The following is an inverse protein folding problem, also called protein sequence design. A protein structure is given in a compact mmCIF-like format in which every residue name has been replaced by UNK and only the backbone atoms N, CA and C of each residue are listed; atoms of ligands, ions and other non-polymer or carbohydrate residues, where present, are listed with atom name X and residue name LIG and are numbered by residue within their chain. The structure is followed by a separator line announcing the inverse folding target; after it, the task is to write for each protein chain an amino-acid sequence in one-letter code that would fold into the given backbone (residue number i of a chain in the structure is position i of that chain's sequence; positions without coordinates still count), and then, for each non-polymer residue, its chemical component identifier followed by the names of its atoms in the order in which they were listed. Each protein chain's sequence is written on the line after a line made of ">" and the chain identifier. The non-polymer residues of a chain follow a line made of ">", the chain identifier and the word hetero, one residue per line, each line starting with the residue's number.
data_IF_845631304876
#
_entry.id   IF_845631304876
#
_cell.length_a   1.000
_cell.length_b   1.000
_cell.length_c   1.000
_cell.angle_alpha   90.00
_cell.angle_beta   90.00
_cell.angle_gamma   90.00
#
_symmetry.space_group_name_H-M   'P 1'
#
loop_
_entity.id
_entity.type
_entity.pdbx_description
1 polymer ?
#
# COMPACT_ATOMS: atom_id res chain seq x y z
N UNK A 1 -20.47 -17.01 -21.47
CA UNK A 1 -20.07 -18.65 -20.49
C UNK A 1 -19.01 -17.63 -19.64
N UNK A 2 -19.31 -18.03 -18.20
CA UNK A 2 -19.84 -17.24 -16.83
C UNK A 2 -17.65 -17.57 -16.49
N UNK A 3 -17.33 -16.66 -16.01
CA UNK A 3 -16.10 -16.50 -15.41
C UNK A 3 -16.22 -16.36 -14.08
N UNK A 4 -16.53 -17.71 -13.59
CA UNK A 4 -16.49 -18.05 -11.98
C UNK A 4 -15.49 -17.63 -11.15
N UNK A 5 -15.20 -16.98 -10.27
CA UNK A 5 -14.79 -16.03 -9.68
C UNK A 5 -13.88 -16.91 -8.51
N UNK A 6 -12.37 -17.70 -8.84
CA UNK A 6 -11.50 -18.54 -8.24
C UNK A 6 -10.33 -17.56 -7.36
N UNK A 7 -10.66 -17.67 -6.50
CA UNK A 7 -9.18 -17.29 -5.78
C UNK A 7 -8.01 -18.03 -5.49
N UNK A 8 -7.20 -18.02 -5.75
CA UNK A 8 -5.66 -19.48 -5.56
C UNK A 8 -4.67 -18.40 -4.39
N UNK A 9 -4.77 -19.27 -3.47
CA UNK A 9 -3.68 -19.05 -2.31
C UNK A 9 -2.04 -19.80 -2.36
N UNK A 10 -1.31 -19.33 -2.64
CA UNK A 10 0.21 -20.29 -2.95
C UNK A 10 0.94 -19.55 -1.80
N UNK A 11 2.12 -20.65 -1.62
CA UNK A 11 3.10 -20.03 -0.93
C UNK A 11 4.21 -20.95 -0.74
N UNK A 12 5.59 -20.56 -0.22
CA UNK A 12 6.42 -21.44 -0.26
C UNK A 12 7.22 -22.07 1.03
N UNK A 13 7.04 -23.27 1.39
CA UNK A 13 7.88 -24.02 2.18
C UNK A 13 9.15 -23.39 2.89
N UNK A 14 9.58 -23.22 3.75
CA UNK A 14 10.30 -22.55 4.34
C UNK A 14 11.66 -24.09 4.21
N UNK A 15 11.16 -25.00 4.95
CA UNK A 15 11.98 -26.14 4.63
C UNK A 15 11.70 -27.35 3.54
N UNK A 16 11.23 -28.89 3.84
CA UNK A 16 11.00 -29.90 3.41
C UNK A 16 9.27 -30.34 4.32
N UNK A 17 8.35 -29.12 4.79
CA UNK A 17 7.57 -29.74 5.18
C UNK A 17 6.29 -29.90 3.81
N UNK A 18 5.65 -30.45 4.28
CA UNK A 18 4.27 -31.40 3.05
C UNK A 18 3.18 -31.34 3.94
N UNK A 19 2.17 -31.41 3.15
CA UNK A 19 0.49 -31.12 3.34
C UNK A 19 0.01 -32.46 3.23
N UNK A 20 -0.56 -33.74 4.31
CA UNK A 20 -0.59 -34.78 4.90
C UNK A 20 -1.97 -34.75 4.28
N UNK A 21 -3.14 -34.03 4.88
CA UNK A 21 -4.50 -33.48 4.57
C UNK A 21 -5.28 -32.40 4.83
N UNK A 22 -6.41 -32.05 3.61
CA UNK A 22 -6.79 -30.62 3.65
C UNK A 22 -8.49 -31.03 4.07
N UNK A 23 -9.09 -30.18 4.79
CA UNK A 23 -10.32 -29.92 4.67
C UNK A 23 -10.85 -28.43 4.46
N UNK A 24 -12.25 -28.33 3.96
CA UNK A 24 -12.16 -26.94 3.38
C UNK A 24 -11.73 -26.44 1.87
N UNK A 25 -10.48 -26.93 1.44
CA UNK A 25 -9.59 -26.32 0.22
C UNK A 25 -9.40 -27.68 -0.34
N UNK A 26 -8.39 -27.79 -1.15
CA UNK A 26 -7.53 -28.48 -1.84
C UNK A 26 -6.63 -27.85 -2.43
N UNK A 27 -5.29 -28.49 -2.43
CA UNK A 27 -4.09 -28.23 -3.37
C UNK A 27 -4.33 -28.43 -5.00
N UNK A 28 -4.03 -27.94 -5.74
CA UNK A 28 -4.20 -27.91 -7.33
C UNK A 28 -3.28 -29.03 -7.81
N UNK A 29 -1.95 -29.10 -7.20
CA UNK A 29 -1.65 -30.55 -7.48
C UNK A 29 -0.52 -31.11 -6.49
N UNK A 30 -0.31 -32.45 -6.44
CA UNK A 30 0.00 -33.17 -5.70
C UNK A 30 1.68 -32.94 -5.40
N UNK A 31 2.37 -32.90 -6.81
CA UNK A 31 3.68 -32.70 -6.80
C UNK A 31 4.19 -34.23 -6.73
N UNK A 32 6.07 -34.76 -6.63
CA UNK A 32 6.47 -35.29 -6.37
C UNK A 32 6.53 -36.16 -4.70
N UNK A 33 5.64 -37.38 -4.91
CA UNK A 33 5.49 -37.36 -3.41
C UNK A 33 6.36 -38.95 -3.55
N UNK A 34 7.26 -39.10 -4.43
CA UNK A 34 8.24 -40.65 -4.33
C UNK A 34 8.71 -41.28 -3.08
N UNK A 35 8.83 -40.26 -2.52
CA UNK A 35 9.67 -40.05 -1.25
C UNK A 35 9.10 -41.20 -0.10
N UNK A 36 7.79 -41.01 0.00
CA UNK A 36 6.60 -41.46 1.04
C UNK A 36 6.17 -42.94 0.08
N UNK A 37 6.98 -43.94 0.65
CA UNK A 37 6.17 -46.06 0.25
C UNK A 37 5.17 -46.22 0.98
N UNK A 38 4.44 -45.54 1.44
CA UNK A 38 2.80 -45.58 2.42
C UNK A 38 1.73 -45.04 2.04
N UNK A 39 1.84 -44.01 3.26
CA UNK A 39 0.43 -43.07 3.29
C UNK A 39 1.32 -42.09 2.62
N UNK A 40 0.32 -41.90 0.67
CA UNK A 40 1.35 -40.75 0.08
C UNK A 40 0.44 -39.28 0.89
N UNK A 41 1.15 -37.87 1.16
CA UNK A 41 0.42 -36.90 1.34
C UNK A 41 -0.61 -36.37 0.10
N UNK A 42 -1.42 -35.46 0.83
CA UNK A 42 -1.86 -34.39 -0.24
C UNK A 42 -1.08 -33.89 -0.99
N UNK A 43 0.06 -33.18 -0.69
CA UNK A 43 0.66 -32.48 -1.78
C UNK A 43 2.10 -32.66 -0.95
N UNK A 44 3.32 -32.52 -2.05
CA UNK A 44 4.69 -32.78 -1.96
C UNK A 44 5.44 -31.36 -2.16
N UNK A 45 4.38 -30.80 -3.16
CA UNK A 45 5.08 -29.57 -3.96
C UNK A 45 5.41 -28.40 -2.68
N UNK A 46 6.73 -27.91 -2.93
CA UNK A 46 7.31 -27.17 -2.16
C UNK A 46 6.89 -25.95 -2.00
N UNK A 47 5.96 -25.25 -3.48
CA UNK A 47 5.32 -24.09 -3.50
C UNK A 47 3.66 -24.34 -3.83
N UNK A 48 3.06 -25.16 -3.07
CA UNK A 48 1.36 -25.62 -3.04
C UNK A 48 1.02 -24.14 -3.52
N UNK A 49 -0.36 -24.92 -4.09
CA UNK A 49 -1.54 -23.97 -4.69
C UNK A 49 -2.88 -24.15 -4.25
N UNK A 50 -3.41 -23.44 -3.46
CA UNK A 50 -4.86 -24.02 -2.94
C UNK A 50 -5.67 -23.15 -3.46
N UNK A 51 -6.96 -23.90 -3.91
CA UNK A 51 -8.22 -23.90 -4.12
C UNK A 51 -9.40 -24.19 -2.92
N UNK A 52 -10.89 -22.64 -2.96
CA UNK A 52 -11.18 -23.66 -1.97
C UNK A 52 -12.49 -24.86 -2.54
N UNK A 53 -13.66 -25.26 -1.82
CA UNK A 53 -14.14 -26.45 -2.38
C UNK A 53 -15.45 -25.54 -3.11
N UNK A 54 -15.25 -26.12 -3.52
CA UNK A 54 -16.83 -25.58 -4.05
C UNK A 54 -18.48 -25.66 -3.84
N UNK A 55 -19.38 -24.63 -4.19
CA UNK A 55 -21.08 -25.13 -3.01
C UNK A 55 -21.26 -26.42 -3.05
N UNK A 56 -21.73 -27.19 -2.10
CA UNK A 56 -22.62 -28.45 -2.26
C UNK A 56 -21.17 -29.45 -1.55
N UNK A 57 -19.89 -29.61 -1.55
CA UNK A 57 -19.19 -30.61 -0.90
C UNK A 57 -19.73 -31.54 0.05
N UNK A 58 -19.54 -32.44 0.33
CA UNK A 58 -19.67 -33.16 1.57
C UNK A 58 -19.23 -32.69 2.69
N UNK A 59 -20.43 -33.30 3.97
CA UNK A 59 -20.17 -32.29 5.26
C UNK A 59 -18.86 -33.06 5.89
N UNK A 60 -18.85 -33.84 5.61
CA UNK A 60 -16.92 -35.31 6.15
C UNK A 60 -15.93 -33.79 5.67
N UNK A 61 -16.22 -32.73 4.76
CA UNK A 61 -15.01 -32.27 4.04
C UNK A 61 -15.50 -30.73 4.40
N UNK A 62 -16.37 -30.45 5.08
CA UNK A 62 -16.45 -28.75 5.03
C UNK A 62 -16.00 -28.30 6.48
N UNK A 63 -15.35 -27.14 6.62
CA UNK A 63 -15.59 -26.55 7.95
C UNK A 63 -16.06 -25.24 7.81
N UNK A 64 -16.12 -24.31 9.31
CA UNK A 64 -16.89 -22.92 9.48
C UNK A 64 -16.07 -22.48 8.29
N UNK A 65 -16.98 -21.51 7.48
CA UNK A 65 -16.95 -20.84 6.73
C UNK A 65 -16.16 -21.06 5.21
N UNK A 66 -16.05 -22.39 5.01
CA UNK A 66 -15.57 -22.73 4.00
C UNK A 66 -16.17 -23.16 2.39
N UNK A 67 -15.75 -23.09 1.84
CA UNK A 67 -16.68 -24.17 0.49
C UNK A 67 -17.64 -23.31 -0.56
N UNK A 68 -16.84 -21.82 -0.42
CA UNK A 68 -17.89 -20.78 -1.56
C UNK A 68 -17.39 -20.64 -2.53
N UNK A 69 -16.83 -21.66 -3.56
CA UNK A 69 -16.16 -22.23 -4.50
C UNK A 69 -15.28 -20.93 -5.09
N UNK A 70 -14.30 -20.32 -4.40
CA UNK A 70 -13.44 -18.94 -4.28
C UNK A 70 -14.18 -17.71 -4.10
N UNK A 71 -15.16 -17.57 -3.67
CA UNK A 71 -15.70 -16.11 -3.39
C UNK A 71 -15.82 -15.42 -2.48
N UNK A 72 -15.33 -14.45 -2.23
CA UNK A 72 -15.33 -14.03 -0.90
C UNK A 72 -15.96 -12.51 -1.36
N UNK A 73 -17.16 -11.72 -0.90
CA UNK A 73 -17.55 -10.79 -0.31
C UNK A 73 -16.33 -9.54 0.55
N UNK A 74 -17.02 -8.68 0.11
CA UNK A 74 -16.56 -7.64 0.94
C UNK A 74 -16.96 -7.84 2.29
N UNK A 75 -16.47 -7.65 3.60
CA UNK A 75 -17.03 -7.17 4.93
C UNK A 75 -18.17 -6.15 4.74
N UNK A 76 -18.03 -5.24 4.02
CA UNK A 76 -18.91 -4.09 3.97
C UNK A 76 -20.41 -4.30 3.07
N UNK A 77 -20.33 -5.46 2.45
CA UNK A 77 -21.67 -6.21 1.11
C UNK A 77 -22.00 -6.81 1.89
N UNK A 78 -21.34 -7.69 2.66
CA UNK A 78 -22.07 -9.13 3.05
C UNK A 78 -20.95 -9.62 4.55
N UNK A 79 -21.06 -9.28 5.69
CA UNK A 79 -20.25 -10.01 6.34
C UNK A 79 -20.16 -11.28 6.64
N UNK A 80 -21.43 -12.09 6.83
CA UNK A 80 -20.92 -13.58 6.55
C UNK A 80 -20.51 -14.13 5.49
N UNK A 81 -20.50 -13.50 3.96
CA UNK A 81 -19.76 -14.11 3.21
C UNK A 81 -18.04 -13.20 2.85
N UNK A 82 -17.88 -12.82 3.77
CA UNK A 82 -17.12 -11.96 4.00
C UNK A 82 -15.22 -12.76 4.19
N UNK A 83 -14.98 -14.06 4.84
CA UNK A 83 -14.80 -14.84 5.05
C UNK A 83 -14.26 -16.51 4.40
N UNK A 84 -13.26 -16.75 4.15
CA UNK A 84 -13.47 -18.29 3.93
C UNK A 84 -12.28 -18.64 4.30
N UNK A 85 -12.26 -20.38 4.89
CA UNK A 85 -11.27 -20.74 5.54
C UNK A 85 -11.36 -22.18 5.38
N UNK A 86 -9.91 -22.76 5.19
CA UNK A 86 -9.69 -24.60 5.09
C UNK A 86 -8.59 -24.78 6.23
N UNK A 87 -8.57 -26.27 6.71
CA UNK A 87 -8.18 -26.75 7.56
C UNK A 87 -6.70 -27.70 6.75
N UNK A 88 -5.65 -27.53 6.79
CA UNK A 88 -4.45 -28.83 6.30
C UNK A 88 -3.58 -29.28 7.42
N UNK A 89 -2.97 -30.44 7.60
CA UNK A 89 -2.39 -31.14 8.07
C UNK A 89 -0.94 -31.11 7.97
N UNK A 90 -0.08 -30.05 8.46
CA UNK A 90 1.37 -30.04 7.72
C UNK A 90 1.84 -30.82 8.76
N UNK A 91 3.43 -31.88 7.56
CA UNK A 91 4.23 -32.76 7.96
C UNK A 91 5.97 -32.21 8.02
N UNK A 92 6.67 -32.66 8.85
CA UNK A 92 7.62 -32.92 8.39
C UNK A 92 7.96 -30.72 9.23
N UNK A 93 7.36 -30.35 9.78
CA UNK A 93 7.28 -29.12 10.42
C UNK A 93 8.52 -29.18 11.70
N UNK A 94 8.64 -27.91 12.18
CA UNK A 94 9.68 -28.32 13.17
C UNK A 94 8.64 -28.28 14.65
N UNK A 95 9.00 -29.13 15.49
CA UNK A 95 8.42 -29.58 16.82
C UNK A 95 8.66 -28.44 17.93
N UNK A 96 8.85 -27.20 17.98
CA UNK A 96 9.00 -26.28 19.17
C UNK A 96 8.88 -24.64 18.28
N UNK A 97 8.73 -23.55 19.12
CA UNK A 97 8.51 -22.05 18.87
C UNK A 97 9.79 -21.54 18.10
N UNK A 98 10.90 -22.31 18.46
CA UNK A 98 12.60 -21.77 17.85
C UNK A 98 12.86 -22.14 16.64
N UNK A 99 11.85 -24.09 16.43
CA UNK A 99 12.38 -25.21 15.29
C UNK A 99 11.26 -24.59 13.71
N UNK A 100 10.19 -24.19 14.41
CA UNK A 100 9.11 -23.78 13.10
C UNK A 100 9.42 -22.55 12.52
N UNK A 101 9.68 -22.76 11.49
CA UNK A 101 9.41 -21.54 9.96
C UNK A 101 8.46 -21.15 10.04
N UNK A 102 7.98 -20.02 9.63
CA UNK A 102 6.95 -19.63 8.88
C UNK A 102 7.38 -19.60 6.92
N UNK A 103 6.20 -19.96 6.43
CA UNK A 103 5.84 -19.79 5.08
C UNK A 103 6.82 -18.77 4.61
N UNK A 104 7.06 -18.44 3.14
CA UNK A 104 7.32 -17.10 2.49
C UNK A 104 6.77 -17.32 1.30
N UNK A 105 6.84 -16.24 0.23
CA UNK A 105 6.45 -15.79 -0.75
C UNK A 105 4.94 -16.31 -1.08
N UNK A 106 4.12 -15.75 -0.07
CA UNK A 106 2.53 -16.02 -0.33
C UNK A 106 1.84 -14.98 -1.95
N UNK A 107 0.99 -15.59 -1.90
CA UNK A 107 0.85 -15.38 -3.65
C UNK A 107 -1.08 -15.77 -3.64
N UNK A 108 -1.83 -14.56 -3.96
CA UNK A 108 -3.28 -14.86 -3.45
C UNK A 108 -3.80 -14.15 -5.09
N UNK A 109 -3.83 -15.41 -5.85
CA UNK A 109 -4.40 -14.58 -7.13
C UNK A 109 -5.87 -14.48 -7.01
N UNK A 110 -6.60 -13.78 -7.85
CA UNK A 110 -8.16 -13.36 -7.78
C UNK A 110 -8.00 -13.02 -9.53
N UNK A 111 -10.01 -12.93 -9.58
CA UNK A 111 -10.02 -12.47 -11.24
C UNK A 111 -9.37 -11.48 -11.11
N UNK A 112 -9.10 -10.93 -12.16
CA UNK A 112 -8.50 -9.57 -12.55
C UNK A 112 -6.34 -9.53 -12.86
N UNK A 113 -6.08 -8.66 -11.88
CA UNK A 113 -4.80 -8.24 -11.79
C UNK A 113 -3.92 -8.71 -10.63
N UNK A 114 -5.19 -9.47 -9.79
CA UNK A 114 -4.72 -10.15 -8.64
C UNK A 114 -4.31 -9.47 -7.58
N UNK A 115 -3.86 -10.32 -6.20
CA UNK A 115 -3.43 -9.65 -4.85
C UNK A 115 -1.82 -9.92 -4.61
N UNK A 116 -1.25 -8.62 -4.23
CA UNK A 116 -0.23 -8.65 -3.84
C UNK A 116 0.04 -9.10 -2.15
N UNK A 117 0.64 -9.82 -1.81
CA UNK A 117 1.18 -10.49 0.27
C UNK A 117 2.27 -9.92 -0.06
N UNK A 118 2.27 -9.27 1.54
CA UNK A 118 3.45 -8.86 2.29
C UNK A 118 4.21 -9.89 2.90
N UNK A 119 5.13 -10.28 3.43
CA UNK A 119 5.99 -10.61 4.30
C UNK A 119 4.93 -11.83 5.37
N UNK A 120 5.16 -12.96 5.83
CA UNK A 120 4.55 -13.64 7.02
C UNK A 120 5.44 -12.93 8.63
N UNK A 121 4.38 -12.61 9.68
CA UNK A 121 4.28 -12.00 11.05
C UNK A 121 3.83 -12.45 11.75
N UNK A 122 4.85 -12.78 12.35
CA UNK A 122 4.62 -13.94 13.61
C UNK A 122 3.55 -13.01 14.45
N UNK A 123 2.34 -13.22 15.14
CA UNK A 123 1.36 -12.58 15.74
C UNK A 123 0.67 -13.43 17.08
N UNK A 124 0.06 -12.40 18.06
CA UNK A 124 -0.43 -13.51 19.09
C UNK A 124 -1.44 -14.36 18.67
N UNK A 125 -1.44 -15.80 19.45
CA UNK A 125 -2.77 -16.28 19.25
C UNK A 125 -4.20 -16.42 19.26
N UNK A 126 -4.98 -16.54 17.88
CA UNK A 126 -6.40 -16.05 17.73
C UNK A 126 -6.86 -16.93 18.94
N UNK A 127 -8.33 -16.21 18.98
CA UNK A 127 -9.36 -16.59 19.52
C UNK A 127 -10.54 -16.60 18.65
N UNK A 128 -11.08 -17.88 18.66
CA UNK A 128 -12.18 -18.48 17.81
C UNK A 128 -13.73 -17.87 18.80
N UNK A 129 -14.40 -17.48 18.71
CA UNK A 129 -15.68 -17.57 19.53
C UNK A 129 -16.52 -18.40 18.39
N UNK A 130 -17.27 -19.05 19.23
CA UNK A 130 -18.14 -20.45 18.61
C UNK A 130 -19.44 -18.99 17.83
N UNK A 131 -20.29 -19.71 17.80
CA UNK A 131 -21.40 -18.82 16.84
C UNK A 131 -22.39 -18.73 17.71
N UNK A 132 -22.60 -19.10 18.89
CA UNK A 132 -23.21 -19.28 19.96
C UNK A 132 -22.66 -17.94 21.00
N UNK A 133 -21.81 -17.78 20.61
CA UNK A 133 -21.03 -16.65 21.61
C UNK A 133 -21.05 -17.32 23.11
N UNK A 134 -21.15 -18.56 23.69
CA UNK A 134 -21.02 -19.03 25.21
C UNK A 134 -19.55 -19.51 24.53
N UNK A 135 -18.92 -19.78 23.70
CA UNK A 135 -17.28 -20.19 24.06
C UNK A 135 -16.48 -19.60 22.98
N UNK A 136 -15.49 -18.91 23.80
CA UNK A 136 -14.04 -18.60 23.48
C UNK A 136 -13.27 -19.18 23.08
N UNK A 137 -12.38 -20.48 22.13
CA UNK A 137 -11.40 -21.42 22.18
C UNK A 137 -10.81 -20.73 21.34
N UNK A 138 -9.60 -20.64 21.77
CA UNK A 138 -7.90 -20.01 21.64
C UNK A 138 -7.53 -21.58 20.69
N UNK A 139 -6.83 -20.85 19.76
CA UNK A 139 -6.12 -21.95 18.41
C UNK A 139 -5.28 -22.69 19.52
N UNK A 140 -5.97 -23.72 20.41
CA UNK A 140 -5.61 -25.02 20.84
C UNK A 140 -6.31 -26.47 20.50
N UNK A 141 -6.16 -26.89 19.68
CA UNK A 141 -7.20 -28.45 19.68
C UNK A 141 -6.05 -29.99 19.67
N UNK A 142 -6.51 -30.42 19.88
CA UNK A 142 -6.22 -31.69 19.96
C UNK A 142 -5.32 -32.23 19.01
N UNK A 143 -4.64 -32.95 19.10
CA UNK A 143 -3.46 -34.52 18.42
C UNK A 143 -2.94 -34.39 17.26
N UNK A 144 -3.10 -33.58 16.01
CA UNK A 144 -2.24 -33.40 14.73
C UNK A 144 -1.77 -32.11 14.51
N UNK A 145 -0.89 -31.74 13.76
CA UNK A 145 -0.21 -30.06 13.13
C UNK A 145 -1.17 -29.63 12.59
N UNK A 146 -2.68 -29.30 12.91
CA UNK A 146 -3.24 -28.59 11.99
C UNK A 146 -2.91 -27.29 11.96
N UNK A 147 -2.87 -26.78 10.40
CA UNK A 147 -2.71 -25.57 9.90
C UNK A 147 -3.87 -24.94 9.85
N UNK A 148 -4.81 -24.12 10.40
CA UNK A 148 -6.05 -23.44 9.67
C UNK A 148 -5.22 -22.11 9.21
N UNK A 149 -6.31 -22.10 7.81
CA UNK A 149 -5.90 -20.76 7.16
C UNK A 149 -7.49 -19.73 7.00
N UNK A 150 -7.68 -18.70 7.70
CA UNK A 150 -8.59 -17.78 7.63
C UNK A 150 -8.22 -16.59 6.79
N UNK A 151 -9.04 -16.54 4.94
CA UNK A 151 -8.79 -15.47 4.36
C UNK A 151 -10.14 -14.74 4.94
N UNK A 152 -9.94 -13.14 5.26
CA UNK A 152 -10.80 -12.33 5.40
C UNK A 152 -10.67 -11.07 4.47
N UNK A 153 -11.78 -10.54 3.79
CA UNK A 153 -11.75 -9.53 2.96
C UNK A 153 -12.46 -8.31 3.01
N UNK A 154 -11.56 -7.08 3.91
CA UNK A 154 -11.35 -5.94 4.55
C UNK A 154 -11.08 -4.79 3.67
N UNK A 155 -12.07 -4.31 2.98
CA UNK A 155 -11.81 -3.55 1.61
C UNK A 155 -10.91 -2.45 2.36
N UNK A 156 -9.67 -1.97 1.87
CA UNK A 156 -9.02 -2.07 0.89
C UNK A 156 -7.85 -3.19 0.81
N UNK A 157 -8.02 -4.09 1.89
CA UNK A 157 -6.77 -5.25 2.20
C UNK A 157 -7.66 -6.70 2.27
N UNK A 158 -7.34 -7.68 1.59
CA UNK A 158 -7.54 -9.08 1.80
C UNK A 158 -6.22 -9.42 3.11
N UNK A 159 -6.85 -9.74 4.42
CA UNK A 159 -6.00 -10.05 5.55
C UNK A 159 -6.01 -11.56 5.44
N UNK A 160 -4.99 -12.49 5.01
CA UNK A 160 -4.72 -13.91 5.32
C UNK A 160 -4.28 -14.29 6.42
N UNK A 161 -4.87 -14.66 8.16
CA UNK A 161 -4.61 -15.36 8.64
C UNK A 161 -4.13 -16.92 8.77
N UNK A 162 -3.18 -17.32 9.10
CA UNK A 162 -2.41 -18.17 9.17
C UNK A 162 -1.86 -19.27 10.51
N UNK A 163 -2.29 -20.26 11.23
CA UNK A 163 -2.02 -20.82 12.67
C UNK A 163 -1.24 -21.64 12.11
N UNK A 164 -0.05 -22.18 12.97
CA UNK A 164 0.28 -23.51 13.04
C UNK A 164 -0.11 -24.34 14.51
N UNK A 165 -0.48 -25.12 14.36
CA UNK A 165 -0.95 -26.38 15.45
C UNK A 165 0.76 -27.11 15.29
N UNK A 166 0.94 -28.08 16.61
CA UNK A 166 2.18 -28.94 16.71
C UNK A 166 1.70 -29.93 17.89
N UNK A 167 2.11 -30.59 18.12
CA UNK A 167 2.47 -31.66 19.34
C UNK A 167 3.59 -32.86 19.12
N UNK A 168 3.89 -32.80 20.68
CA UNK A 168 3.95 -34.39 20.52
C UNK A 168 4.89 -34.35 22.15
N UNK A 169 4.37 -34.81 22.79
CA UNK A 169 5.02 -34.62 24.35
C UNK A 169 4.68 -33.77 25.27
N UNK A 170 3.88 -33.86 26.44
CA UNK A 170 3.51 -32.77 27.27
C UNK A 170 3.93 -30.92 27.64
N UNK A 171 3.94 -30.14 26.07
CA UNK A 171 4.07 -29.32 26.03
C UNK A 171 3.67 -28.60 24.71
N UNK A 172 2.79 -27.82 24.63
CA UNK A 172 1.72 -26.92 23.92
C UNK A 172 2.61 -26.10 22.86
N UNK A 173 2.60 -25.75 21.94
CA UNK A 173 3.41 -24.50 21.25
C UNK A 173 2.55 -24.28 19.87
N UNK A 174 1.90 -23.56 20.10
CA UNK A 174 1.44 -22.41 18.99
C UNK A 174 1.78 -21.15 18.69
N UNK A 175 2.02 -21.48 16.80
CA UNK A 175 2.95 -20.17 16.27
C UNK A 175 1.62 -19.86 15.30
N UNK A 176 1.59 -18.59 15.49
CA UNK A 176 0.39 -17.91 14.75
C UNK A 176 1.07 -17.07 13.44
N UNK A 177 0.50 -16.59 12.42
CA UNK A 177 1.77 -16.02 11.18
C UNK A 177 -0.27 -15.30 10.57
N UNK A 178 0.31 -14.26 10.30
CA UNK A 178 -1.24 -13.67 9.48
C UNK A 178 0.14 -12.44 8.10
N UNK A 179 -1.02 -12.72 7.30
CA UNK A 179 0.18 -12.10 5.90
C UNK A 179 -0.99 -11.39 5.31
N UNK A 180 -0.70 -10.14 5.20
CA UNK A 180 -1.60 -8.82 4.53
C UNK A 180 -1.22 -8.94 2.90
N UNK A 181 -2.62 -9.00 2.22
CA UNK A 181 -2.46 -9.07 0.94
C UNK A 181 -3.29 -7.95 0.16
N UNK A 182 -2.90 -7.00 -0.07
CA UNK A 182 -3.45 -6.22 -1.06
C UNK A 182 -3.65 -6.00 -2.59
N UNK A 183 -4.69 -6.03 -2.99
CA UNK A 183 -5.31 -6.11 -4.37
C UNK A 183 -4.67 -4.77 -4.97
N UNK A 184 -3.73 -5.09 -6.44
CA UNK A 184 -3.29 -4.44 -6.78
C UNK A 184 -3.20 -4.83 -8.24
N UNK A 185 -3.37 -3.35 -9.24
CA UNK A 185 -4.08 -3.32 -10.29
C UNK A 185 -2.50 -3.57 -11.54
N UNK A 186 -1.89 -4.01 -11.21
CA UNK A 186 -0.37 -3.71 -11.64
C UNK A 186 0.54 -5.27 -11.09
N UNK A 187 0.94 -5.93 -11.98
CA UNK A 187 1.87 -7.71 -12.41
C UNK A 187 3.34 -6.23 -11.73
N UNK A 188 3.28 -6.37 -10.42
CA UNK A 188 4.15 -5.50 -9.79
C UNK A 188 5.92 -5.78 -9.88
N UNK A 189 6.52 -4.20 -10.73
CA UNK A 189 7.82 -4.54 -10.50
C UNK A 189 8.05 -4.98 -9.47
N UNK A 190 9.29 -5.28 -8.86
CA UNK A 190 9.47 -5.99 -7.32
C UNK A 190 10.54 -4.76 -6.66
N UNK A 191 10.43 -3.74 -6.71
CA UNK A 191 10.90 -2.30 -6.26
C UNK A 191 9.99 -1.09 -7.01
N UNK A 192 9.38 -0.09 -6.24
CA UNK A 192 8.44 0.70 -6.95
C UNK A 192 9.79 1.74 -7.17
N UNK A 193 9.19 2.45 -8.54
CA UNK A 193 10.02 3.05 -9.09
C UNK A 193 10.14 4.45 -8.93
N UNK A 194 9.04 4.82 -8.32
CA UNK A 194 8.73 6.43 -7.92
C UNK A 194 7.93 6.23 -6.03
N UNK A 195 8.12 7.96 -5.49
CA UNK A 195 7.52 7.82 -4.78
C UNK A 195 7.29 9.18 -4.39
N UNK A 196 6.45 9.71 -3.28
CA UNK A 196 5.53 11.12 -3.59
C UNK A 196 6.28 11.89 -2.44
N UNK A 197 6.15 12.95 -2.64
CA UNK A 197 6.76 14.11 -1.49
C UNK A 197 5.31 15.09 -1.37
N UNK A 198 4.60 15.75 0.04
CA UNK A 198 3.65 16.60 -0.23
C UNK A 198 3.91 17.81 0.59
N UNK A 199 3.46 18.88 0.28
CA UNK A 199 3.61 20.11 1.29
C UNK A 199 2.33 21.32 0.53
N UNK A 200 1.93 21.82 1.62
CA UNK A 200 0.95 23.28 1.38
C UNK A 200 1.57 25.22 1.60
N UNK A 201 1.02 25.72 1.22
CA UNK A 201 1.31 27.11 1.83
C UNK A 201 0.95 27.14 3.27
N UNK A 202 0.28 26.67 4.00
CA UNK A 202 -0.19 26.61 5.56
C UNK A 202 0.45 25.58 6.36
N UNK A 203 1.51 25.35 5.51
CA UNK A 203 2.67 24.47 6.42
C UNK A 203 3.95 24.85 6.31
N UNK A 204 4.85 24.76 6.99
CA UNK A 204 5.88 25.45 6.66
C UNK A 204 7.29 24.05 6.77
N UNK A 205 6.56 22.57 6.60
CA UNK A 205 7.10 21.13 6.68
C UNK A 205 6.86 20.41 5.14
N UNK A 206 7.69 20.40 4.76
CA UNK A 206 7.36 19.45 3.46
C UNK A 206 7.70 17.97 3.82
N UNK A 207 6.53 17.48 3.86
CA UNK A 207 6.57 15.77 4.14
C UNK A 207 7.33 15.13 3.31
N UNK A 208 8.57 15.01 3.23
CA UNK A 208 9.47 13.86 2.03
C UNK A 208 8.94 12.59 1.62
N UNK A 209 9.55 12.13 0.66
CA UNK A 209 9.67 10.40 0.54
C UNK A 209 9.61 9.65 1.48
N UNK A 210 9.00 8.79 1.64
CA UNK A 210 9.58 7.69 2.42
C UNK A 210 10.88 7.17 2.70
N UNK A 211 11.66 7.05 3.91
CA UNK A 211 12.78 6.79 3.44
C UNK A 211 13.08 5.56 2.81
N UNK A 212 13.82 4.81 1.97
CA UNK A 212 14.22 3.75 1.60
C UNK A 212 12.94 2.89 0.54
N UNK A 213 11.95 4.21 -0.23
CA UNK A 213 10.96 4.17 -0.44
C UNK A 213 11.37 2.88 -1.96
N UNK A 214 12.35 3.37 -2.71
CA UNK A 214 12.63 2.27 -3.75
C UNK A 214 13.52 1.42 -3.72
N UNK A 215 13.92 0.81 -2.42
CA UNK A 215 15.35 0.00 -1.57
C UNK A 215 16.33 0.39 -1.28
N UNK A 216 16.63 -0.08 -0.25
CA UNK A 216 18.03 0.58 0.39
C UNK A 216 18.80 -0.81 0.38
N UNK A 217 19.95 -0.95 -0.39
CA UNK A 217 21.26 -1.56 -0.08
C UNK A 217 22.23 -1.28 0.88
N UNK A 218 22.72 -2.12 1.89
CA UNK A 218 24.32 -1.24 2.68
C UNK A 218 24.91 -0.70 1.61
N UNK A 219 25.16 0.61 1.91
CA UNK A 219 25.83 1.52 1.41
C UNK A 219 27.48 1.39 1.01
N UNK A 220 27.51 0.09 1.15
CA UNK A 220 29.02 -0.36 1.28
C UNK A 220 29.43 -1.16 0.24
N UNK A 221 28.54 -1.66 -1.07
CA UNK A 221 29.03 -1.24 -2.36
C UNK A 221 29.06 -0.01 -3.08
N UNK A 222 30.48 0.23 -3.93
CA UNK A 222 30.34 0.86 -5.00
C UNK A 222 29.57 1.00 -6.15
N UNK A 223 29.09 1.80 -6.22
CA UNK A 223 28.02 1.59 -7.29
C UNK A 223 26.08 1.79 -7.08
N UNK A 224 26.01 1.59 -6.08
CA UNK A 224 24.74 1.58 -5.84
C UNK A 224 24.06 2.73 -6.11
N UNK A 225 24.42 4.27 -5.54
CA UNK A 225 23.90 5.37 -6.06
C UNK A 225 24.66 6.53 -6.37
N UNK A 226 24.41 7.47 -6.92
CA UNK A 226 25.54 8.97 -7.32
C UNK A 226 26.01 9.78 -6.40
N UNK A 227 26.60 10.07 -5.32
CA UNK A 227 26.51 11.55 -4.85
C UNK A 227 26.91 12.57 -5.69
N UNK A 228 25.99 13.70 -6.00
CA UNK A 228 25.52 14.73 -6.86
C UNK A 228 27.01 15.85 -6.45
N UNK A 229 27.85 15.52 -5.54
CA UNK A 229 28.64 16.11 -4.91
C UNK A 229 30.40 15.81 -4.97
N UNK A 230 30.13 14.49 -5.86
CA UNK A 230 31.06 13.66 -6.26
C UNK A 230 32.45 14.21 -7.10
N UNK A 231 33.85 13.84 -7.39
CA UNK A 231 34.49 14.73 -8.46
C UNK A 231 34.73 13.20 -9.75
N UNK A 232 33.54 12.29 -9.34
CA UNK A 232 33.63 11.32 -10.46
C UNK A 232 32.59 10.68 -11.14
N UNK A 233 31.91 12.38 -11.21
CA UNK A 233 30.40 11.81 -11.91
C UNK A 233 30.49 11.57 -13.47
N UNK A 234 31.21 12.46 -13.97
CA UNK A 234 31.50 12.20 -15.52
C UNK A 234 31.95 10.68 -15.70
N UNK A 235 33.22 10.16 -15.13
CA UNK A 235 33.98 8.97 -15.39
C UNK A 235 32.77 7.76 -14.96
N UNK A 236 31.71 7.80 -13.88
CA UNK A 236 30.84 6.87 -13.79
C UNK A 236 29.61 6.94 -14.91
N UNK A 237 28.69 7.76 -15.47
CA UNK A 237 28.48 7.99 -16.39
C UNK A 237 28.84 7.63 -17.90
N UNK A 238 30.05 8.22 -17.89
CA UNK A 238 30.61 6.97 -18.80
C UNK A 238 31.35 5.71 -19.49
N UNK A 239 30.96 4.75 -18.01
CA UNK A 239 31.27 4.05 -18.18
C UNK A 239 29.90 2.61 -18.41
N UNK A 240 29.69 3.61 -19.75
CA UNK A 240 28.57 2.45 -20.18
C UNK A 240 28.58 1.31 -20.53
N UNK A 241 28.63 0.50 -20.34
CA UNK A 241 28.95 -1.06 -20.64
C UNK A 241 27.37 -0.90 -21.15
N UNK A 242 27.07 -1.26 -22.49
CA UNK A 242 25.68 -1.09 -23.18
C UNK A 242 24.97 -2.27 -22.48
N UNK A 243 24.70 -3.10 -21.80
CA UNK A 243 24.39 -4.41 -21.62
C UNK A 243 23.46 -4.66 -20.19
N UNK A 244 24.23 -3.26 -19.61
CA UNK A 244 23.28 -2.94 -17.99
C UNK A 244 22.21 -1.99 -18.16
N UNK A 245 21.02 -2.23 -18.08
CA UNK A 245 19.41 -1.67 -18.11
C UNK A 245 19.36 -1.10 -16.80
N UNK A 246 19.93 -1.19 -15.75
CA UNK A 246 18.83 -1.06 -14.58
C UNK A 246 19.77 0.40 -13.58
N UNK A 247 18.57 0.99 -13.23
CA UNK A 247 18.79 2.85 -13.16
C UNK A 247 19.64 2.76 -12.23
N UNK A 248 20.28 4.38 -12.51
CA UNK A 248 21.32 4.86 -11.87
C UNK A 248 20.73 5.70 -11.20
N UNK A 249 20.80 5.73 -9.60
CA UNK A 249 20.09 7.48 -8.92
C UNK A 249 21.00 7.73 -8.44
N UNK A 250 20.37 8.95 -7.96
CA UNK A 250 20.80 9.73 -7.30
C UNK A 250 21.03 9.15 -5.90
N UNK A 251 21.75 9.52 -4.77
CA UNK A 251 21.84 8.81 -3.51
C UNK A 251 21.28 10.30 -2.99
N UNK A 252 19.78 9.75 -2.62
CA UNK A 252 19.02 10.51 -1.97
C UNK A 252 17.95 9.77 -0.55
N UNK A 253 17.60 9.85 0.49
CA UNK A 253 17.06 9.09 1.57
C UNK A 253 16.17 8.02 1.21
N UNK A 254 15.26 8.33 -0.41
CA UNK A 254 14.35 7.72 -0.25
C UNK A 254 14.51 6.23 -1.90
N UNK A 255 15.50 6.66 -2.29
CA UNK A 255 16.59 5.76 -3.63
C UNK A 255 15.30 5.61 -4.37
N UNK A 256 14.65 6.99 -4.92
CA UNK A 256 14.21 6.96 -6.12
C UNK A 256 14.32 7.18 -7.38
N UNK A 257 14.27 6.48 -8.30
CA UNK A 257 14.79 7.31 -10.04
C UNK A 257 13.21 8.56 -10.21
N UNK A 258 12.13 8.52 -9.67
CA UNK A 258 11.07 9.74 -9.81
C UNK A 258 10.56 9.83 -8.69
N UNK A 259 10.55 10.88 -8.69
CA UNK A 259 9.55 11.77 -7.28
C UNK A 259 8.96 12.46 -7.61
N UNK A 260 7.50 13.02 -7.51
CA UNK A 260 6.53 13.39 -7.81
C UNK A 260 6.21 13.98 -6.78
N UNK A 261 6.33 15.53 -6.60
CA UNK A 261 5.79 16.43 -5.61
C UNK A 261 4.74 17.39 -5.50
N UNK A 262 3.83 17.20 -4.48
CA UNK A 262 2.52 17.54 -4.84
C UNK A 262 2.78 18.69 -3.82
N UNK A 263 2.13 20.31 -4.00
CA UNK A 263 2.28 21.62 -3.31
C UNK A 263 0.61 21.91 -3.49
N UNK A 264 0.12 22.30 -2.56
CA UNK A 264 -1.21 22.68 -2.55
C UNK A 264 -1.27 24.22 -2.27
N UNK A 265 -0.45 25.07 -3.35
CA UNK A 265 0.13 26.85 -3.68
C UNK A 265 -0.85 27.71 -3.22
N UNK A 266 -2.07 27.79 -3.02
CA UNK A 266 -2.92 28.69 -2.50
C UNK A 266 -4.26 28.38 -2.67
N UNK A 267 -5.34 28.98 -1.47
CA UNK A 267 -6.51 28.60 -1.70
C UNK A 267 -7.21 30.06 -1.98
N UNK A 268 -8.36 30.38 -3.15
CA UNK A 268 -8.78 31.62 -3.42
C UNK A 268 -10.24 31.08 -2.59
N UNK A 269 -11.42 32.36 -3.28
CA UNK A 269 -12.38 32.00 -2.54
C UNK A 269 -13.04 30.93 -3.42
N UNK A 270 -12.82 31.04 -4.42
CA UNK A 270 -14.20 29.86 -5.43
C UNK A 270 -13.22 28.85 -6.11
N UNK A 271 -11.91 28.79 -6.01
CA UNK A 271 -10.52 28.03 -7.04
C UNK A 271 -9.70 27.67 -5.61
N UNK A 272 -8.93 26.74 -5.86
CA UNK A 272 -7.43 26.61 -5.13
C UNK A 272 -6.41 25.71 -6.02
N UNK A 273 -5.48 25.95 -5.96
CA UNK A 273 -4.39 26.20 -7.35
C UNK A 273 -3.49 24.80 -6.20
N UNK A 274 -3.11 23.62 -7.46
CA UNK A 274 -1.95 22.64 -6.77
C UNK A 274 -0.67 23.21 -7.64
N UNK A 275 0.04 22.81 -7.64
CA UNK A 275 1.61 22.93 -8.37
C UNK A 275 1.89 20.92 -8.00
N UNK A 276 2.18 20.58 -9.13
CA UNK A 276 2.78 19.24 -9.59
C UNK A 276 3.93 19.66 -9.84
N UNK A 277 5.13 18.67 -9.80
CA UNK A 277 6.66 18.83 -10.48
C UNK A 277 7.10 17.19 -10.06
N UNK A 278 7.93 16.88 -10.93
CA UNK A 278 8.58 15.46 -11.39
C UNK A 278 9.35 15.65 -11.41
N UNK A 279 10.34 15.13 -11.04
CA UNK A 279 11.96 15.24 -10.54
C UNK A 279 12.31 13.68 -11.10
N UNK A 280 13.34 13.36 -11.94
CA UNK A 280 13.91 12.98 -12.53
C UNK A 280 15.31 12.53 -11.89
N UNK A 281 15.63 11.47 -10.52
CA UNK A 281 17.36 10.84 -10.23
C UNK A 281 17.76 10.02 -11.00
N UNK A 282 17.45 9.75 -11.90
CA UNK A 282 17.99 8.52 -12.87
C UNK A 282 19.57 9.05 -13.94
N UNK A 283 20.68 9.07 -13.80
CA UNK A 283 21.52 9.55 -14.47
C UNK A 283 21.29 8.80 -15.80
N UNK A 284 21.00 7.58 -15.93
CA UNK A 284 21.05 6.59 -17.22
C UNK A 284 19.64 6.98 -18.15
N UNK A 285 18.67 7.13 -17.78
CA UNK A 285 17.26 6.74 -18.41
C UNK A 285 16.34 8.47 -18.00
N UNK A 286 16.13 9.07 -19.54
CA UNK A 286 15.13 9.76 -19.78
C UNK A 286 13.42 9.27 -20.04
N UNK A 287 13.02 10.27 -19.80
CA UNK A 287 11.56 9.46 -20.23
C UNK A 287 11.12 10.23 -20.83
N UNK A 288 10.37 9.67 -22.42
CA UNK A 288 9.58 10.04 -23.22
C UNK A 288 8.23 9.70 -22.74
N UNK A 289 7.28 10.74 -23.30
CA UNK A 289 5.93 10.50 -23.42
C UNK A 289 5.39 9.98 -21.81
N UNK A 290 5.88 10.53 -20.93
CA UNK A 290 5.45 9.80 -19.86
C UNK A 290 4.05 10.36 -19.39
N UNK A 291 4.01 9.73 -18.51
CA UNK A 291 2.25 9.80 -18.04
C UNK A 291 2.17 9.91 -16.04
N UNK A 292 1.48 10.24 -15.68
CA UNK A 292 1.15 10.64 -14.74
C UNK A 292 0.09 9.97 -14.29
N UNK A 293 -0.76 9.46 -13.71
CA UNK A 293 -2.23 9.03 -13.01
C UNK A 293 -2.34 9.71 -11.64
N UNK A 294 -3.65 10.74 -11.24
CA UNK A 294 -3.49 10.88 -10.06
C UNK A 294 -4.84 10.86 -9.51
N UNK A 295 -5.26 9.97 -8.84
CA UNK A 295 -6.50 9.94 -8.06
C UNK A 295 -6.74 11.02 -6.84
N UNK A 296 -8.24 11.60 -6.96
CA UNK A 296 -8.52 12.72 -6.31
C UNK A 296 -9.86 13.46 -6.76
N UNK A 297 -10.72 13.29 -5.36
CA UNK A 297 -11.75 13.13 -5.38
C UNK A 297 -12.74 14.29 -5.86
N UNK A 298 -11.63 15.38 -6.18
CA UNK A 298 -12.19 16.79 -6.66
C UNK A 298 -11.62 16.95 -8.23
N UNK A 299 -11.00 15.60 -8.55
CA UNK A 299 -10.92 16.21 -10.37
C UNK A 299 -12.18 16.14 -11.23
N UNK A 300 -13.34 15.61 -11.08
CA UNK A 300 -14.59 16.14 -11.41
C UNK A 300 -14.80 17.51 -12.18
N UNK A 301 -14.14 18.39 -10.97
CA UNK A 301 -13.75 19.90 -10.63
C UNK A 301 -12.78 20.75 -11.38
N UNK A 302 -11.79 20.01 -12.31
CA UNK A 302 -11.02 20.82 -12.61
C UNK A 302 -10.95 21.40 -13.94
N UNK A 303 -10.53 22.74 -13.64
CA UNK A 303 -11.40 24.30 -14.24
C UNK A 303 -10.03 24.05 -15.51
N UNK A 304 -8.52 24.22 -14.87
CA UNK A 304 -7.86 24.55 -16.12
C UNK A 304 -6.20 23.90 -15.39
N UNK A 305 -5.62 23.53 -16.27
CA UNK A 305 -3.90 22.79 -16.41
C UNK A 305 -3.67 23.77 -17.15
N UNK A 306 -2.13 23.80 -16.41
CA UNK A 306 -1.25 24.53 -17.33
C UNK A 306 0.33 23.42 -17.33
N UNK A 307 0.63 23.58 -18.64
CA UNK A 307 1.78 23.21 -19.33
C UNK A 307 1.98 21.53 -19.20
N UNK A 308 0.74 20.91 -18.85
CA UNK A 308 0.48 19.69 -18.97
C UNK A 308 -1.06 19.26 -20.26
N UNK A 309 -0.73 18.06 -20.89
CA UNK A 309 -1.91 17.79 -20.82
C UNK A 309 -3.27 17.10 -20.16
N UNK A 310 -4.45 16.57 -20.16
CA UNK A 310 -5.36 16.20 -18.92
C UNK A 310 -6.05 15.09 -19.83
N UNK A 311 -6.98 13.81 -19.08
CA UNK A 311 -7.56 13.12 -19.70
C UNK A 311 -8.47 12.22 -18.65
N UNK A 312 -9.53 12.71 -18.30
CA UNK A 312 -9.83 12.12 -17.34
C UNK A 312 -10.09 10.02 -17.66
N UNK A 313 -10.05 9.81 -16.48
CA UNK A 313 -10.40 7.94 -17.06
C UNK A 313 -11.34 7.81 -15.81
N UNK A 314 -12.43 7.03 -16.64
CA UNK A 314 -13.35 6.71 -15.74
C UNK A 314 -13.99 5.32 -16.15
N UNK A 315 -12.80 4.53 -15.41
CA UNK A 315 -13.24 3.21 -15.62
C UNK A 315 -14.29 2.37 -14.90
N UNK A 316 -15.55 3.06 -14.66
CA UNK A 316 -16.46 2.34 -13.61
C UNK A 316 -17.65 3.30 -14.39
N UNK A 317 -17.47 4.34 -15.49
CA UNK A 317 -18.27 5.40 -16.27
C UNK A 317 -19.14 6.28 -14.95
N UNK A 318 -19.39 5.83 -13.61
CA UNK A 318 -19.73 6.52 -12.99
C UNK A 318 -19.23 7.61 -12.15
N UNK A 319 -18.12 7.31 -11.93
CA UNK A 319 -16.83 7.75 -10.47
C UNK A 319 -15.38 8.33 -11.71
N UNK A 320 -14.82 9.80 -11.34
CA UNK A 320 -13.97 10.93 -12.19
C UNK A 320 -13.51 11.19 -11.43
N UNK A 321 -12.89 10.39 -10.55
CA UNK A 321 -11.73 10.80 -9.33
C UNK A 321 -10.40 10.43 -9.92
N UNK A 322 -10.46 10.01 -10.97
CA UNK A 322 -9.20 9.60 -11.60
C UNK A 322 -8.55 10.27 -13.01
N UNK A 323 -7.79 11.23 -12.82
CA UNK A 323 -6.79 11.89 -13.96
C UNK A 323 -5.81 11.33 -14.53
N UNK A 324 -5.66 11.44 -16.02
CA UNK A 324 -4.25 10.98 -16.36
C UNK A 324 -3.62 12.37 -16.88
N UNK A 325 -2.23 12.88 -16.97
CA UNK A 325 -1.61 13.69 -16.94
C UNK A 325 -0.22 13.46 -18.43
N UNK A 326 0.03 14.11 -19.16
CA UNK A 326 1.44 14.06 -19.79
C UNK A 326 1.57 15.35 -20.54
N UNK A 327 2.97 15.37 -20.69
CA UNK A 327 4.02 15.78 -21.22
C UNK A 327 3.11 16.64 -22.73
N UNK A 328 3.12 18.12 -22.76
CA UNK A 328 2.93 18.41 -24.48
C UNK A 328 4.30 18.18 -25.26
N UNK A 329 3.66 17.66 -26.73
CA UNK A 329 4.77 17.93 -27.23
C UNK A 329 5.49 18.57 -27.69
N UNK A 330 7.03 18.47 -27.85
CA UNK A 330 8.09 19.26 -28.41
C UNK A 330 8.07 20.44 -27.03
N UNK A 331 7.49 20.34 -25.68
CA UNK A 331 7.59 21.10 -24.68
C UNK A 331 8.33 20.43 -23.48
N UNK A 332 7.72 19.65 -22.89
CA UNK A 332 7.89 18.83 -21.46
C UNK A 332 7.80 17.44 -21.92
N UNK A 333 7.28 16.75 -23.03
CA UNK A 333 6.85 15.27 -23.11
C UNK A 333 8.10 14.76 -23.03
N UNK A 334 9.62 15.03 -22.94
CA UNK A 334 10.80 14.72 -22.67
C UNK A 334 11.15 15.03 -21.46
N UNK A 335 11.42 14.13 -20.18
CA UNK A 335 11.82 14.05 -18.58
C UNK A 335 13.36 13.91 -19.00
N UNK A 336 14.56 14.64 -19.17
CA UNK A 336 15.96 14.37 -19.05
C UNK A 336 16.01 13.74 -17.59
N UNK A 337 17.38 13.13 -17.70
CA UNK A 337 18.32 12.20 -16.65
C UNK A 337 18.50 13.67 -15.18
N UNK A 338 18.71 12.80 -14.12
CA UNK A 338 19.42 14.07 -12.98
C UNK A 338 19.78 15.05 -13.49
N UNK A 339 19.58 16.35 -13.09
CA UNK A 339 20.35 17.45 -13.48
C UNK A 339 19.38 18.50 -13.53
N UNK A 340 19.75 19.91 -13.51
CA UNK A 340 19.19 20.77 -13.60
C UNK A 340 17.85 20.83 -14.61
N UNK A 341 18.13 20.24 -15.78
CA UNK A 341 16.72 19.85 -16.70
C UNK A 341 15.89 18.93 -16.60
N UNK A 342 16.36 17.76 -15.53
CA UNK A 342 15.42 16.58 -15.18
C UNK A 342 13.87 17.09 -14.12
N UNK A 343 13.43 17.84 -14.36
CA UNK A 343 12.41 18.45 -13.68
C UNK A 343 11.43 18.79 -14.82
N UNK A 344 9.97 18.48 -14.67
CA UNK A 344 8.73 18.92 -15.29
C UNK A 344 7.36 19.40 -14.14
N UNK A 345 6.90 20.94 -14.15
CA UNK A 345 6.50 20.82 -13.74
C UNK A 345 4.69 21.49 -14.07
N UNK A 346 3.99 21.46 -13.61
CA UNK A 346 2.66 21.70 -13.88
C UNK A 346 1.42 22.74 -12.68
N UNK A 347 0.56 23.62 -13.17
CA UNK A 347 -0.03 23.78 -12.13
C UNK A 347 -1.93 23.24 -12.72
N UNK A 348 -2.61 22.56 -11.37
CA UNK A 348 -3.54 22.71 -11.62
C UNK A 348 -4.54 23.52 -11.17
N UNK A 349 -5.88 24.32 -11.51
CA UNK A 349 -7.04 25.02 -11.04
C UNK A 349 -8.01 24.59 -10.78
N UNK A 350 -8.65 24.23 -9.79
CA UNK A 350 -9.78 23.51 -9.52
C UNK A 350 -10.99 24.29 -8.69
N UNK A 351 -12.55 23.93 -9.33
CA UNK A 351 -13.30 24.76 -8.32
C UNK A 351 -13.54 23.97 -7.41
N UNK A 352 -14.04 25.31 -6.16
CA UNK A 352 -14.47 24.47 -4.68
C UNK A 352 -15.85 24.07 -5.30
N UNK A 353 -16.31 22.69 -4.40
CA UNK A 353 -17.49 22.42 -4.60
C UNK A 353 -17.69 22.38 -3.08
N UNK A 354 -18.95 23.77 -2.30
CA UNK A 354 -19.03 23.94 -1.13
C UNK A 354 -19.63 22.64 -0.24
N UNK A 355 -19.56 21.64 -0.67
CA UNK A 355 -20.35 20.60 0.06
C UNK A 355 -19.32 19.49 0.15
N UNK A 356 -18.19 19.51 -0.58
CA UNK A 356 -17.18 18.58 -0.10
C UNK A 356 -15.71 18.71 -0.16
N UNK A 357 -15.91 20.45 -0.35
CA UNK A 357 -14.21 20.51 -0.06
C UNK A 357 -13.89 20.70 1.34
N UNK A 358 -12.86 20.23 1.54
CA UNK A 358 -12.09 20.56 2.84
C UNK A 358 -10.67 20.88 2.91
N UNK A 359 -9.80 20.97 3.94
CA UNK A 359 -8.59 21.09 4.15
C UNK A 359 -8.51 19.83 5.05
N UNK A 360 -9.52 19.27 5.85
CA UNK A 360 -9.57 18.57 7.03
C UNK A 360 -8.57 16.78 6.24
N UNK A 361 -8.05 16.42 7.47
CA UNK A 361 -7.57 15.16 7.06
C UNK A 361 -6.62 14.97 5.89
N UNK A 362 -6.18 16.16 5.44
CA UNK A 362 -5.33 15.71 3.89
C UNK A 362 -6.04 15.76 2.77
N UNK A 363 -7.47 16.27 2.90
CA UNK A 363 -8.36 15.91 1.87
C UNK A 363 -7.50 16.50 0.16
N UNK A 364 -6.96 18.23 0.38
CA UNK A 364 -6.47 18.37 -0.75
C UNK A 364 -5.42 17.49 -1.51
N UNK A 365 -5.15 16.10 -1.27
CA UNK A 365 -4.01 15.57 -1.30
C UNK A 365 -4.60 14.62 -1.90
N UNK A 366 -3.81 13.88 -3.26
CA UNK A 366 -3.81 12.95 -4.00
C UNK A 366 -4.29 11.35 -3.03
N UNK A 367 -5.16 10.77 -3.29
CA UNK A 367 -5.33 9.17 -2.61
C UNK A 367 -4.30 7.91 -2.86
N UNK A 368 -3.72 8.57 -4.46
CA UNK A 368 -3.15 7.62 -5.10
C UNK A 368 -2.39 8.18 -6.24
N UNK A 369 -1.02 8.07 -6.67
CA UNK A 369 -0.19 8.40 -7.79
C UNK A 369 0.17 7.32 -8.43
N UNK A 370 0.31 7.64 -9.98
CA UNK A 370 1.23 6.21 -10.75
C UNK A 370 1.66 7.41 -11.78
N UNK A 371 2.71 6.71 -12.02
CA UNK A 371 3.74 7.46 -12.86
C UNK A 371 4.26 6.05 -14.23
N UNK A 372 3.79 6.49 -15.21
CA UNK A 372 4.06 5.37 -16.36
C UNK A 372 3.56 4.17 -16.28
N UNK A 373 2.53 3.64 -15.21
CA UNK A 373 1.67 2.96 -14.87
C UNK A 373 2.15 2.00 -13.87
N UNK A 374 3.46 2.52 -13.20
CA UNK A 374 4.00 2.42 -11.51
C UNK A 374 3.13 2.91 -10.33
N UNK A 375 2.64 2.13 -9.58
CA UNK A 375 2.30 2.90 -8.37
C UNK A 375 3.08 3.39 -7.17
N UNK A 376 2.95 4.53 -6.96
CA UNK A 376 4.57 5.41 -6.23
C UNK A 376 4.01 5.22 -4.63
N UNK A 377 5.22 5.53 -4.10
CA UNK A 377 4.68 5.37 -2.60
C UNK A 377 4.28 6.67 -1.99
N UNK A 378 3.51 6.77 -1.50
CA UNK A 378 2.54 7.69 -0.77
C UNK A 378 3.04 7.97 0.98
N UNK A 379 3.43 8.89 1.00
CA UNK A 379 3.57 9.10 2.83
C UNK A 379 2.13 8.60 3.30
N UNK A 380 3.04 8.47 5.11
CA UNK A 380 1.47 8.09 5.69
C UNK A 380 0.52 8.83 5.95
N UNK A 381 -1.11 9.05 6.10
CA UNK A 381 -2.05 9.85 5.58
C UNK A 381 -1.81 10.51 7.24
N UNK A 382 -1.46 10.18 8.71
CA UNK A 382 -0.97 11.01 9.66
C UNK A 382 -0.10 11.86 9.64
N UNK A 383 0.74 12.01 8.75
CA UNK A 383 1.98 12.88 8.10
C UNK A 383 1.52 13.80 7.10
N UNK A 384 0.02 14.00 6.54
CA UNK A 384 0.06 15.29 5.51
C UNK A 384 -0.44 16.38 6.55
N UNK A 385 -0.01 17.63 5.09
CA UNK A 385 0.07 18.85 6.20
C UNK A 385 -1.32 18.96 6.35
N UNK A 386 -1.17 19.21 7.72
CA UNK A 386 -3.18 19.39 8.24
C UNK A 386 -3.12 21.30 8.28
N UNK A 387 -4.35 21.82 8.40
CA UNK A 387 -4.64 23.30 8.61
C UNK A 387 -3.88 23.19 10.40
N UNK A 388 -2.95 24.20 10.70
CA UNK A 388 -2.63 24.30 12.19
C UNK A 388 -3.82 24.67 12.95
N UNK A 389 -3.99 23.94 14.04
CA UNK A 389 -5.42 24.43 14.98
C UNK A 389 -5.61 25.54 15.80
N UNK A 390 -4.64 26.29 15.30
CA UNK A 390 -4.11 27.51 16.43
C UNK A 390 -4.79 29.01 15.56
N UNK A 391 -5.97 28.92 16.21
CA UNK A 391 -6.31 30.47 16.11
C UNK A 391 -5.41 30.99 16.93
N UNK A 392 -4.97 32.09 16.26
CA UNK A 392 -4.16 32.83 17.62
C UNK A 392 -5.08 33.99 17.75
N UNK A 393 -5.27 33.44 18.90
CA UNK A 393 -5.97 34.53 19.83
C UNK A 393 -4.91 35.43 20.51
N UNK A 394 -4.60 36.42 19.89
CA UNK A 394 -3.29 37.52 20.40
C UNK A 394 -4.27 37.37 21.71
N UNK A 395 -3.69 37.76 22.94
CA UNK A 395 -3.96 38.29 24.09
C UNK A 395 -3.78 39.50 24.29
N UNK A 396 -5.37 39.81 23.67
CA UNK A 396 -5.25 41.80 23.88
C UNK A 396 -5.37 41.64 25.44
N UNK A 397 -4.02 41.95 25.79
CA UNK A 397 -3.27 42.69 26.84
C UNK A 397 -4.58 43.08 27.68
N UNK A 398 -5.49 42.57 28.80
CA UNK A 398 -6.59 43.28 29.58
C UNK A 398 -5.90 44.71 29.87
N UNK A 399 -4.73 44.80 29.92
CA UNK A 399 -4.46 46.40 30.15
C UNK A 399 -4.32 47.59 29.42
N UNK A 400 -4.15 46.55 28.09
CA UNK A 400 -4.36 47.88 26.76
C UNK A 400 -6.13 48.41 27.17
N UNK A 401 -6.69 47.49 27.14
CA UNK A 401 -8.14 48.03 27.14
C UNK A 401 -8.51 49.03 28.30
N UNK A 402 -7.98 48.52 29.26
CA UNK A 402 -7.92 49.74 30.58
C UNK A 402 -7.04 50.72 30.50
N UNK A 403 -6.54 51.21 29.95
CA UNK A 403 -5.38 52.38 29.82
C UNK A 403 -6.43 53.13 28.32
N UNK A 404 -6.89 52.27 27.28
CA UNK A 404 -7.94 52.81 26.90
C UNK A 404 -9.33 53.68 26.87
N UNK A 405 -9.36 52.95 28.53
CA UNK A 405 -11.16 53.25 28.78
C UNK A 405 -10.56 54.53 29.53
N UNK A 406 -9.52 54.92 30.51
CA UNK A 406 -8.69 55.24 31.92
C UNK A 406 -8.46 56.98 30.52
N UNK A 407 -7.83 56.65 29.14
CA UNK A 407 -7.42 57.91 28.48
C UNK A 407 -8.65 58.71 27.87
N UNK A 408 -9.97 57.89 27.58
CA UNK A 408 -11.06 58.43 27.06
C UNK A 408 -11.82 59.14 28.65
N UNK A 409 -11.65 58.48 29.23
CA UNK A 409 -12.85 59.23 30.57
C UNK A 409 -11.93 60.49 30.98
N UNK A 410 -10.42 60.19 31.35
CA UNK A 410 -9.89 61.57 31.67
C UNK A 410 -9.92 63.00 30.46
N UNK A 411 -10.28 62.28 29.37
CA UNK A 411 -10.78 62.94 28.00
C UNK A 411 -11.67 64.01 27.87
N UNK A 412 -13.19 63.02 28.78
CA UNK A 412 -14.26 63.64 28.80
C UNK A 412 -14.86 64.16 30.35
N UNK A 413 -13.69 64.29 31.27
CA UNK A 413 -13.81 64.81 32.42
C UNK A 413 -12.73 66.56 31.83
N UNK A 414 -12.35 66.42 31.12
CA UNK A 414 -10.99 68.02 30.88
C UNK A 414 -11.77 68.60 29.74
N UNK A 415 -13.14 68.03 29.68
CA UNK A 415 -13.93 69.32 29.16
C UNK A 415 -14.89 70.43 30.25
N UNK A 416 -14.56 71.21 30.07
CA UNK A 416 -16.05 71.79 31.19
C UNK A 416 -17.07 72.57 30.41
N UNK A 417 -17.96 72.09 30.53
CA UNK A 417 -18.94 72.47 29.81
C UNK A 417 -19.10 73.99 29.97
#
# INVERSE_FOLDING_TARGET
>A
MDPLAWWKLGWTWAKKEVIWSMLGGQATEQGDCSRFKGNIPHCCKKNPTIVDLLPGTPYNQQIANCCKGGVISSWVQDPANAASSFQLSVGQAGTSNKTVRVPKNFTLLGPGPGYTCGPAKIVKPSKFTTPDNRRVTQALSKLLPHVFVLCTKLDPETKVLGWFLGYLTLNSFTVTWNVTCSYSQFLAQKTPTCCVSLSAFYNDTIVGCPTCSCGCQNITQPGTCVDPDSPHIASVVSNSDKNNLAPLVQCTSHMCPVRIHWHVKINYKEYWRVKIAITNFNYRMNYTQWNLVAQHPNFDNLTQIFSFNYEPLTPYGSINDTAMLWGVKFYNDLLMQAGPYGNVQSELLFKKDKTTFTFDKGWAFPRRIYFNGDNCVMPPPDSYPYLPNYGVRLPISMLHLVVTIMASSVVLLSYPW
#
